data_IF_290579230166
#
_entry.id   IF_290579230166
#
_cell.length_a   1.000
_cell.length_b   1.000
_cell.length_c   1.000
_cell.angle_alpha   90.00
_cell.angle_beta   90.00
_cell.angle_gamma   90.00
#
_symmetry.space_group_name_H-M   'P 1'
#
loop_
_entity.id
_entity.type
_entity.pdbx_description
1 polymer ?
#
# COMPACT_ATOMS: atom_id res chain seq x y z
N UNK A 1 3.21 17.12 -8.30
CA UNK A 1 3.53 16.90 -7.07
C UNK A 1 3.74 15.59 -7.27
N UNK A 2 5.27 15.17 -6.16
CA UNK A 2 5.99 14.33 -6.04
C UNK A 2 5.34 13.22 -5.72
N UNK A 3 5.31 12.12 -7.19
CA UNK A 3 4.51 10.69 -7.10
C UNK A 3 5.29 9.98 -6.24
N UNK A 4 6.93 10.25 -6.07
CA UNK A 4 7.72 9.46 -5.40
C UNK A 4 7.46 9.35 -4.39
N UNK A 5 7.32 10.64 -3.53
CA UNK A 5 6.71 10.24 -2.03
C UNK A 5 5.37 9.76 -1.91
N UNK A 6 4.37 9.97 -2.53
CA UNK A 6 3.14 8.92 -2.70
C UNK A 6 3.41 7.53 -2.61
N UNK A 7 4.01 6.78 -3.06
CA UNK A 7 4.75 5.95 -3.65
C UNK A 7 5.38 5.48 -2.04
N UNK A 8 6.43 6.07 -1.67
CA UNK A 8 7.24 6.00 -0.07
C UNK A 8 5.69 6.13 0.91
N UNK A 9 4.97 7.01 1.01
CA UNK A 9 4.03 6.87 1.91
C UNK A 9 3.33 5.59 1.88
N UNK A 10 2.93 5.24 1.18
CA UNK A 10 2.10 4.09 0.68
C UNK A 10 3.00 2.78 0.97
N UNK A 11 3.92 2.42 1.06
CA UNK A 11 5.06 1.45 1.63
C UNK A 11 4.71 1.39 2.80
N UNK A 12 5.49 2.73 3.79
CA UNK A 12 5.37 3.04 5.24
C UNK A 12 3.69 2.49 5.34
N UNK A 13 2.64 2.62 5.04
CA UNK A 13 1.45 2.18 5.43
C UNK A 13 1.33 0.60 5.00
N UNK A 14 1.77 -0.22 4.04
CA UNK A 14 1.80 -1.30 4.30
C UNK A 14 2.53 -1.66 5.35
N UNK A 15 4.06 -1.77 5.57
CA UNK A 15 4.90 -2.43 6.20
C UNK A 15 4.28 -1.86 7.82
N UNK A 16 3.78 -0.58 8.17
CA UNK A 16 3.15 -0.65 9.40
C UNK A 16 1.93 -1.13 9.92
N UNK A 17 1.07 -1.77 9.24
CA UNK A 17 -0.40 -2.51 8.65
C UNK A 17 0.47 -4.03 8.82
N UNK A 18 1.54 -4.59 8.19
CA UNK A 18 2.01 -5.73 8.55
C UNK A 18 2.47 -6.55 9.63
N UNK A 19 3.22 -5.42 10.27
CA UNK A 19 4.09 -5.42 11.41
C UNK A 19 2.84 -5.28 12.82
N UNK A 20 2.01 -4.23 12.74
CA UNK A 20 1.14 -4.30 13.56
C UNK A 20 0.13 -5.61 13.81
N UNK A 21 -0.38 -6.69 12.76
CA UNK A 21 -1.42 -7.37 12.65
C UNK A 21 -0.09 -8.66 12.73
N UNK A 22 1.24 -8.41 12.69
CA UNK A 22 2.10 -9.72 13.68
C UNK A 22 2.19 -9.17 15.00
N UNK A 23 1.84 -8.08 15.50
CA UNK A 23 1.84 -8.01 16.78
C UNK A 23 0.78 -8.16 17.45
N UNK A 24 -0.52 -8.30 16.98
CA UNK A 24 -1.61 -8.90 17.59
C UNK A 24 -1.95 -10.64 17.07
N UNK A 25 -0.88 -10.85 16.89
CA UNK A 25 -0.65 -12.46 16.48
C UNK A 25 -1.81 -12.97 15.39
N UNK A 26 -1.99 -11.84 14.47
CA UNK A 26 -2.84 -12.64 13.59
C UNK A 26 -2.02 -13.25 12.51
N UNK A 27 -3.04 -14.68 11.77
CA UNK A 27 -2.78 -15.92 11.05
C UNK A 27 -2.06 -15.05 10.01
N UNK A 28 -0.71 -15.38 9.83
CA UNK A 28 0.12 -15.01 8.67
C UNK A 28 -0.79 -14.91 7.26
N UNK A 29 -1.16 -15.78 7.40
CA UNK A 29 -2.46 -16.15 5.76
C UNK A 29 -2.75 -14.49 5.71
N UNK A 30 -3.86 -14.37 6.80
CA UNK A 30 -4.52 -13.13 6.96
C UNK A 30 -3.89 -11.61 6.37
N UNK A 31 -2.79 -11.72 6.83
CA UNK A 31 -1.21 -10.71 6.46
C UNK A 31 -1.20 -10.45 5.63
N UNK A 32 -0.97 -11.51 4.61
CA UNK A 32 -0.46 -11.70 2.90
C UNK A 32 -1.55 -11.08 2.41
N UNK A 33 -2.66 -11.93 2.64
CA UNK A 33 -4.06 -11.30 1.86
C UNK A 33 -4.44 -9.42 2.36
N UNK A 34 -4.14 -9.32 2.95
CA UNK A 34 -4.34 -7.93 3.95
C UNK A 34 -2.71 -7.24 3.03
N UNK A 35 -2.00 -7.70 2.97
CA UNK A 35 -0.63 -6.72 2.14
C UNK A 35 -1.19 -6.97 0.60
N UNK A 36 -1.35 -8.28 0.09
CA UNK A 36 -1.41 -8.07 -1.34
C UNK A 36 -2.97 -7.07 -1.79
N UNK A 37 -4.20 -6.87 -1.25
CA UNK A 37 -4.88 -6.01 -1.04
C UNK A 37 -4.60 -4.71 -1.12
N UNK A 38 -3.63 -4.24 -0.44
CA UNK A 38 -3.02 -2.95 -0.25
C UNK A 38 -1.93 -2.85 -1.75
N UNK A 39 -1.10 -3.74 -1.88
CA UNK A 39 -0.43 -3.56 -2.89
C UNK A 39 -1.06 -3.20 -4.24
N UNK A 40 -2.72 -3.75 -4.32
CA UNK A 40 -3.28 -3.76 -5.58
C UNK A 40 -3.83 -2.20 -5.62
N UNK A 41 -4.48 -1.78 -4.38
CA UNK A 41 -5.03 -0.68 -3.81
C UNK A 41 -3.69 0.73 -4.33
N UNK A 42 -2.60 0.25 -3.64
CA UNK A 42 -1.66 1.60 -4.41
C UNK A 42 -1.14 1.17 -5.57
N UNK A 43 -1.30 0.29 -6.26
CA UNK A 43 -1.11 0.70 -7.70
C UNK A 43 -2.47 1.32 -8.36
N UNK A 44 -3.84 1.16 -8.11
CA UNK A 44 -4.73 1.45 -8.97
C UNK A 44 -4.66 3.35 -8.11
N UNK A 45 -4.29 3.49 -6.89
CA UNK A 45 -4.53 5.25 -6.76
C UNK A 45 -3.12 5.73 -7.81
N UNK A 46 -1.97 5.24 -7.74
CA UNK A 46 -0.87 5.56 -8.13
C UNK A 46 -1.12 5.82 -10.15
N UNK A 47 -1.71 5.17 -10.54
CA UNK A 47 -1.84 5.10 -11.89
C UNK A 47 -3.26 6.02 -12.40
N UNK A 48 -4.03 6.26 -11.11
CA UNK A 48 -4.77 7.66 -11.23
C UNK A 48 -4.16 8.90 -11.28
N UNK A 49 -3.05 8.77 -10.60
CA UNK A 49 -2.12 10.21 -9.81
C UNK A 49 -1.44 9.97 -11.02
N UNK A 50 -1.19 9.03 -11.92
CA UNK A 50 0.01 9.45 -13.17
C UNK A 50 -0.63 9.83 -14.65
N UNK A 51 -2.11 8.95 -14.29
CA UNK A 51 -3.08 9.80 -15.60
C UNK A 51 -3.43 11.32 -15.61
N UNK A 52 -3.51 11.85 -14.66
CA UNK A 52 -4.39 13.13 -14.33
C UNK A 52 -3.17 13.93 -15.02
N UNK A 53 -2.15 13.29 -15.33
CA UNK A 53 -0.69 14.30 -16.12
C UNK A 53 -1.06 14.29 -17.91
N UNK A 54 -2.18 13.37 -18.62
CA UNK A 54 -2.10 13.16 -19.69
C UNK A 54 -3.48 14.20 -20.17
N UNK A 55 -3.60 15.61 -19.52
CA UNK A 55 -4.26 16.62 -19.65
C UNK A 55 -3.29 17.90 -20.83
#
# INVERSE_FOLDING_TARGET
MSFGIYVAGYLIVIIGLAYGATLMHMPAHWIAVGVMVLAGLGIVTGVKNTRQKDS
#
